data_IF_137824591658
#
_entry.id   IF_137824591658
#
_cell.length_a   1.000
_cell.length_b   1.000
_cell.length_c   1.000
_cell.angle_alpha   90.00
_cell.angle_beta   90.00
_cell.angle_gamma   90.00
#
_symmetry.space_group_name_H-M   'P 1'
#
loop_
_entity.id
_entity.type
_entity.pdbx_description
1 polymer ?
#
# COMPACT_ATOMS: atom_id res chain seq x y z
N UNK A 1 -0.72 22.49 16.77
CA UNK A 1 -0.88 23.60 17.90
C UNK A 1 -1.38 24.68 17.16
N UNK A 2 -1.86 25.23 15.67
CA UNK A 2 -2.15 26.52 15.15
C UNK A 2 -3.31 26.62 15.38
N UNK A 3 -4.32 26.04 15.14
CA UNK A 3 -5.71 25.12 14.87
C UNK A 3 -5.88 23.90 15.41
N UNK A 4 -5.81 23.39 16.48
CA UNK A 4 -6.51 21.90 17.16
C UNK A 4 -7.84 21.50 17.35
N UNK A 5 -8.71 22.58 17.27
CA UNK A 5 -10.25 22.94 16.80
C UNK A 5 -10.65 22.12 15.49
N UNK A 6 -9.64 22.84 14.63
CA UNK A 6 -9.96 22.05 13.04
C UNK A 6 -9.44 20.77 12.20
N UNK A 7 -8.83 20.25 13.28
CA UNK A 7 -8.20 19.00 13.04
C UNK A 7 -9.58 17.57 12.90
N UNK A 8 -10.22 17.13 12.29
CA UNK A 8 -11.06 16.84 12.53
C UNK A 8 -10.92 14.64 12.65
N UNK A 9 -9.53 15.04 11.10
CA UNK A 9 -8.89 13.27 11.03
C UNK A 9 -7.33 13.39 10.53
N UNK A 10 -7.32 12.24 10.55
CA UNK A 10 -5.54 12.22 10.31
C UNK A 10 -5.85 10.45 8.74
N UNK A 11 -5.37 10.60 7.94
CA UNK A 11 -5.18 9.64 7.43
C UNK A 11 -4.03 9.70 6.84
N UNK A 12 -3.45 7.76 6.64
CA UNK A 12 -2.37 7.59 6.79
C UNK A 12 -2.28 6.44 5.52
N UNK A 13 -1.17 6.04 5.25
CA UNK A 13 -1.05 4.70 4.56
C UNK A 13 -0.02 3.66 5.77
N UNK A 14 -0.31 2.26 5.60
CA UNK A 14 0.41 1.32 6.46
C UNK A 14 1.61 1.30 6.02
N UNK A 15 2.15 1.05 4.57
CA UNK A 15 3.26 1.13 4.25
C UNK A 15 2.96 2.37 3.31
N UNK A 16 3.55 3.26 3.16
CA UNK A 16 3.73 4.18 1.80
C UNK A 16 3.73 4.10 0.62
N UNK A 17 3.22 4.00 -0.44
CA UNK A 17 3.27 3.30 -1.32
C UNK A 17 3.65 4.42 -2.13
N UNK A 18 3.40 5.38 -2.64
CA UNK A 18 3.46 6.69 -3.14
C UNK A 18 4.95 7.13 -3.03
N UNK A 19 5.27 7.29 -1.92
CA UNK A 19 6.67 7.69 -1.07
C UNK A 19 7.61 7.15 -1.31
N UNK A 20 7.42 5.37 -1.46
CA UNK A 20 8.62 4.77 -2.07
C UNK A 20 9.01 3.79 -1.06
N UNK A 21 7.40 3.11 -0.52
CA UNK A 21 7.15 1.42 -0.18
C UNK A 21 7.79 1.55 1.31
N UNK A 22 7.95 3.25 2.03
CA UNK A 22 8.13 3.68 3.16
C UNK A 22 7.49 2.50 4.39
N UNK A 23 8.36 1.55 4.77
CA UNK A 23 7.70 0.70 6.13
C UNK A 23 8.11 1.53 7.28
N UNK A 24 6.92 1.92 8.34
CA UNK A 24 7.53 2.80 9.06
C UNK A 24 8.20 2.07 10.16
N UNK A 25 8.99 2.82 11.40
CA UNK A 25 9.40 2.09 12.47
C UNK A 25 7.93 1.65 13.31
N UNK A 26 8.04 1.29 14.54
CA UNK A 26 7.48 -0.02 15.16
C UNK A 26 6.35 1.15 16.01
N UNK A 27 6.76 2.04 16.61
CA UNK A 27 6.18 3.10 17.62
C UNK A 27 5.41 3.96 16.61
N UNK A 28 5.60 4.05 15.35
CA UNK A 28 4.73 4.73 14.72
C UNK A 28 3.48 5.04 14.70
N UNK A 29 2.61 4.05 14.81
CA UNK A 29 1.57 4.20 14.86
C UNK A 29 0.47 3.98 16.47
N UNK A 30 1.60 3.05 17.25
CA UNK A 30 0.92 3.44 18.83
C UNK A 30 1.21 4.66 18.87
N UNK A 31 2.08 5.70 18.50
CA UNK A 31 2.60 6.75 18.65
C UNK A 31 1.02 7.79 18.30
N UNK A 32 0.96 7.24 17.24
CA UNK A 32 -0.19 8.63 16.42
C UNK A 32 -1.54 8.12 16.49
N UNK A 33 -1.70 6.70 17.11
CA UNK A 33 -3.23 6.74 17.70
C UNK A 33 -3.37 6.74 19.33
N UNK A 34 -2.18 7.46 20.09
CA UNK A 34 -2.04 8.08 20.99
C UNK A 34 -2.31 9.67 21.41
N UNK A 35 -2.00 10.17 19.92
CA UNK A 35 -2.22 11.20 19.30
C UNK A 35 -3.50 11.79 19.39
N UNK A 36 -3.92 11.08 18.39
CA UNK A 36 -5.47 11.13 17.85
C UNK A 36 -6.34 10.91 18.89
N UNK A 37 -6.31 9.88 19.86
CA UNK A 37 -6.88 9.56 20.89
C UNK A 37 -7.05 10.87 22.29
N UNK A 38 -5.86 11.69 21.93
CA UNK A 38 -5.66 12.56 23.33
C UNK A 38 -6.45 13.65 22.42
N UNK A 39 -6.61 14.25 21.18
CA UNK A 39 -6.96 15.30 20.71
C UNK A 39 -8.43 15.09 20.19
N UNK A 40 -9.29 13.77 19.97
CA UNK A 40 -10.15 13.02 19.33
C UNK A 40 -10.25 13.70 17.96
N UNK A 41 -9.29 13.39 17.04
CA UNK A 41 -9.29 13.52 15.99
C UNK A 41 -8.99 11.67 15.52
N UNK A 42 -10.45 11.66 14.38
CA UNK A 42 -10.19 10.29 13.94
C UNK A 42 -8.81 9.54 13.21
N UNK A 43 -8.44 8.24 13.18
CA UNK A 43 -7.38 7.87 12.58
C UNK A 43 -7.97 7.15 11.90
N UNK A 44 -7.68 7.52 10.07
CA UNK A 44 -8.13 6.73 8.84
C UNK A 44 -6.56 5.87 8.37
N UNK A 45 -6.94 4.76 8.48
CA UNK A 45 -5.86 3.78 7.35
C UNK A 45 -6.31 3.53 5.68
N UNK A 46 -5.64 4.43 5.33
CA UNK A 46 -6.00 3.58 3.43
C UNK A 46 -4.84 2.61 3.19
N UNK A 47 -5.96 1.86 3.35
CA UNK A 47 -5.68 0.41 3.13
C UNK A 47 -5.63 -0.05 1.13
N UNK A 48 -6.00 1.04 0.34
CA UNK A 48 -5.73 0.83 -0.67
C UNK A 48 -4.90 0.11 -1.62
N UNK A 49 -3.63 -0.07 -0.89
CA UNK A 49 -2.43 -0.75 -1.54
C UNK A 49 -2.04 -1.96 -0.44
N UNK A 50 -2.44 -1.34 0.61
CA UNK A 50 -1.48 -2.41 1.73
C UNK A 50 -2.95 -3.56 1.95
N UNK A 51 -4.09 -3.39 2.04
CA UNK A 51 -4.83 -4.15 2.03
C UNK A 51 -5.11 -5.54 1.19
N UNK A 52 -5.84 -6.57 1.51
CA UNK A 52 -6.35 -7.87 0.71
C UNK A 52 -4.52 -8.89 0.45
N UNK A 53 -4.04 -8.53 1.73
CA UNK A 53 -2.94 -9.60 1.79
C UNK A 53 -1.80 -9.32 1.15
N UNK A 54 -1.86 -8.49 0.66
CA UNK A 54 -0.62 -7.65 -0.24
C UNK A 54 0.65 -7.82 0.37
N UNK A 55 0.90 -7.18 2.08
CA UNK A 55 1.75 -6.98 2.65
C UNK A 55 2.22 -8.36 3.82
N UNK A 56 1.26 -9.47 3.34
CA UNK A 56 1.40 -10.51 3.95
C UNK A 56 0.56 -11.14 5.51
N UNK A 57 0.14 -9.79 5.67
CA UNK A 57 -1.48 -9.52 6.63
C UNK A 57 -2.75 -9.52 5.52
N UNK A 58 -3.84 -9.51 6.27
CA UNK A 58 -5.06 -9.42 5.98
C UNK A 58 -5.57 -7.75 4.83
N UNK A 59 -4.77 -6.79 6.36
CA UNK A 59 -4.63 -5.57 6.40
C UNK A 59 -3.11 -5.31 6.95
N UNK A 60 -2.47 -4.05 6.20
CA UNK A 60 -1.47 -3.49 6.37
C UNK A 60 -1.33 -3.20 7.72
N UNK A 61 -2.57 -2.02 8.28
CA UNK A 61 -2.42 -2.02 9.82
C UNK A 61 -1.91 -2.90 10.76
N UNK A 62 -2.33 -4.70 10.53
CA UNK A 62 -2.20 -5.65 11.09
C UNK A 62 -0.90 -5.82 11.74
N UNK A 63 0.02 -5.52 11.05
CA UNK A 63 1.46 -4.97 11.63
C UNK A 63 1.57 -4.31 12.58
N UNK A 64 1.15 -3.19 13.29
CA UNK A 64 1.39 -1.80 13.89
C UNK A 64 0.58 -1.89 15.11
N UNK A 65 -0.24 -2.83 15.28
CA UNK A 65 -0.92 -2.62 16.78
C UNK A 65 -1.80 -1.42 16.58
N UNK A 66 -2.15 -1.26 15.91
CA UNK A 66 -3.35 -0.26 15.60
C UNK A 66 -4.63 -0.44 15.45
N UNK A 67 -5.82 0.45 16.00
CA UNK A 67 -6.69 0.27 15.82
C UNK A 67 -7.45 1.37 15.04
N UNK A 68 -7.77 1.39 13.70
CA UNK A 68 -8.42 2.90 13.59
C UNK A 68 -9.92 3.07 13.59
N UNK A 69 -10.29 3.97 12.60
CA UNK A 69 -11.49 4.47 13.17
C UNK A 69 -12.23 4.20 11.88
N UNK A 70 -11.73 4.32 10.99
CA UNK A 70 -11.96 4.41 9.80
C UNK A 70 -10.99 3.72 8.67
N UNK A 71 -11.33 2.76 7.38
CA UNK A 71 -10.56 2.21 6.82
C UNK A 71 -11.05 2.66 5.25
N UNK A 72 -9.85 2.95 4.85
CA UNK A 72 -10.84 3.47 2.93
C UNK A 72 -9.42 1.90 1.72
N UNK A 73 -10.84 1.59 1.14
CA UNK A 73 -10.16 -0.02 0.25
C UNK A 73 -11.02 0.62 -1.21
N UNK A 74 -10.02 -0.17 -2.00
CA UNK A 74 -10.05 -0.33 -3.59
C UNK A 74 -8.65 -1.40 -3.98
N UNK A 75 -8.54 -1.36 -5.07
CA UNK A 75 -7.62 -2.22 -5.65
C UNK A 75 -7.60 -3.68 -5.37
N UNK A 76 -7.33 -4.34 -4.71
CA UNK A 76 -7.21 -5.59 -3.80
C UNK A 76 -8.70 -6.09 -3.58
N UNK A 77 -9.71 -4.72 -2.84
CA UNK A 77 -10.74 -5.28 -2.86
C UNK A 77 -11.58 -5.89 -4.57
N UNK A 78 -11.46 -5.73 -5.49
CA UNK A 78 -12.27 -6.23 -6.63
C UNK A 78 -11.24 -7.08 -7.61
N UNK A 79 -10.09 -7.21 -6.86
CA UNK A 79 -8.73 -7.29 -7.92
C UNK A 79 -8.87 -7.32 -9.61
N UNK A 80 -9.51 -5.60 -9.99
CA UNK A 80 -9.08 -5.08 -10.99
C UNK A 80 -10.41 -5.62 -12.03
N UNK A 81 -11.22 -6.66 -11.84
CA UNK A 81 -12.01 -7.14 -12.21
C UNK A 81 -13.29 -5.95 -12.77
N UNK A 82 -13.80 -5.08 -11.17
CA UNK A 82 -14.65 -4.03 -11.52
C UNK A 82 -13.64 -2.22 -10.87
N UNK A 83 -14.42 -1.51 -11.05
CA UNK A 83 -14.39 -0.21 -10.26
C UNK A 83 -15.56 -0.31 -9.16
N UNK A 84 -14.51 -0.32 -8.07
CA UNK A 84 -15.14 -0.46 -6.48
C UNK A 84 -14.13 0.29 -5.28
N UNK A 85 -14.46 1.36 -4.75
CA UNK A 85 -14.12 1.67 -3.62
C UNK A 85 -15.31 1.64 -2.30
N UNK A 86 -14.49 1.33 -1.61
CA UNK A 86 -15.27 1.59 0.47
C UNK A 86 -14.76 2.12 1.11
N UNK A 87 -15.46 2.70 1.95
CA UNK A 87 -14.89 3.13 3.24
C UNK A 87 -15.72 2.06 4.58
N UNK A 88 -14.87 1.60 5.51
CA UNK A 88 -15.24 0.68 6.77
C UNK A 88 -15.26 1.95 7.64
N UNK A 89 -16.23 1.87 8.18
CA UNK A 89 -16.42 3.12 9.18
C UNK A 89 -16.75 2.30 11.01
N UNK A 90 -16.19 2.58 11.96
CA UNK A 90 -16.83 2.26 13.04
C UNK A 90 -18.12 2.19 13.56
N UNK A 91 -18.66 1.36 14.53
CA UNK A 91 -20.24 1.54 15.16
C UNK A 91 -20.15 3.21 15.60
N UNK A 92 -19.67 3.33 16.55
CA UNK A 92 -19.55 5.02 16.77
C UNK A 92 -19.85 5.98 15.80
N UNK A 93 -18.95 5.73 14.32
CA UNK A 93 -19.13 6.66 13.69
C UNK A 93 -20.01 6.39 12.62
N UNK A 94 -20.20 5.26 12.39
CA UNK A 94 -22.02 5.16 11.76
C UNK A 94 -23.38 5.93 12.72
N UNK A 95 -23.30 5.52 14.08
CA UNK A 95 -24.39 6.07 14.67
C UNK A 95 -24.65 7.49 14.78
N UNK A 96 -23.25 8.80 14.41
CA UNK A 96 -23.44 9.79 14.31
C UNK A 96 -23.90 10.33 13.07
N UNK A 97 -24.76 9.24 11.57
CA UNK A 97 -25.33 9.59 10.56
C UNK A 97 -26.80 8.79 10.72
N UNK A 98 -27.39 7.85 12.26
CA UNK A 98 -28.72 8.02 12.61
C UNK A 98 -29.44 8.97 13.18
N UNK A 99 -30.51 9.21 11.69
CA UNK A 99 -31.58 10.18 12.21
C UNK A 99 -32.91 9.43 13.32
N UNK A 100 -32.87 10.54 14.13
CA UNK A 100 -34.25 10.87 15.10
C UNK A 100 -35.44 11.99 14.39
N UNK A 101 -36.05 11.09 13.62
CA UNK A 101 -37.26 12.34 12.84
C UNK A 101 -37.78 12.95 13.74
N UNK A 102 -38.18 12.29 15.16
CA UNK A 102 -38.74 13.02 16.39
C UNK A 102 -38.23 13.92 17.19
N UNK A 103 -36.42 14.08 17.30
CA UNK A 103 -35.39 14.55 17.71
C UNK A 103 -35.36 16.00 16.79
N UNK A 104 -35.41 17.14 17.45
CA UNK A 104 -35.02 18.31 16.50
C UNK A 104 -33.34 18.37 16.41
N UNK A 105 -32.74 18.07 16.86
CA UNK A 105 -30.84 18.10 16.80
C UNK A 105 -30.34 16.70 15.73
N UNK A 106 -31.33 15.61 15.89
CA UNK A 106 -30.70 14.15 15.20
C UNK A 106 -31.47 14.37 13.65
N UNK A 107 -32.33 15.03 13.65
CA UNK A 107 -33.49 14.80 12.41
C UNK A 107 -32.74 14.68 10.93
N UNK A 108 -31.85 15.41 11.38
CA UNK A 108 -30.99 16.07 10.08
C UNK A 108 -29.64 15.00 10.01
N UNK A 109 -29.72 14.01 11.06
CA UNK A 109 -28.17 13.51 10.77
C UNK A 109 -28.60 12.48 9.45
N UNK A 110 -27.80 12.36 8.80
CA UNK A 110 -27.65 11.10 7.74
C UNK A 110 -26.70 11.51 6.95
N UNK A 111 -26.01 10.42 6.23
CA UNK A 111 -25.01 9.99 5.36
C UNK A 111 -25.78 10.23 4.12
N UNK A 112 -25.07 11.12 3.26
CA UNK A 112 -25.48 11.79 1.87
C UNK A 112 -24.06 11.88 0.92
N UNK A 113 -24.05 10.63 0.71
CA UNK A 113 -22.96 9.79 -0.63
C UNK A 113 -24.65 9.55 -2.12
N UNK A 114 -24.53 10.17 -2.79
CA UNK A 114 -25.10 10.44 -4.08
C UNK A 114 -23.84 10.17 -5.13
N UNK A 115 -22.99 8.78 -4.87
CA UNK A 115 -22.17 8.51 -6.32
C UNK A 115 -23.12 7.55 -7.24
N UNK A 116 -23.15 8.09 -8.88
CA UNK A 116 -23.88 7.64 -9.73
C UNK A 116 -24.19 5.97 -9.65
N UNK A 117 -22.57 5.62 -9.78
CA UNK A 117 -22.65 4.25 -10.02
C UNK A 117 -22.31 3.51 -7.97
N UNK A 118 -22.25 4.66 -7.12
CA UNK A 118 -22.65 3.79 -6.05
C UNK A 118 -23.91 2.75 -5.81
N UNK A 119 -23.55 1.38 -5.07
CA UNK A 119 -24.52 0.57 -5.25
C UNK A 119 -24.49 -0.40 -6.57
N UNK A 120 -23.66 -0.11 -7.79
CA UNK A 120 -23.79 -1.10 -8.65
C UNK A 120 -23.46 -2.63 -7.79
N UNK A 121 -24.27 -3.56 -8.39
CA UNK A 121 -24.65 -4.96 -7.96
C UNK A 121 -23.39 -5.81 -8.70
N UNK A 122 -22.61 -5.99 -9.36
CA UNK A 122 -21.49 -5.95 -10.20
C UNK A 122 -20.12 -5.97 -9.54
N UNK A 123 -19.81 -4.87 -9.50
CA UNK A 123 -18.44 -4.58 -8.28
C UNK A 123 -18.71 -5.06 -6.73
N UNK A 124 -20.07 -5.05 -6.21
CA UNK A 124 -20.21 -5.89 -5.03
C UNK A 124 -19.89 -7.67 -5.26
N UNK A 125 -20.65 -7.88 -6.06
CA UNK A 125 -20.11 -9.62 -6.66
C UNK A 125 -18.86 -10.14 -6.77
N UNK A 126 -17.77 -8.87 -7.14
CA UNK A 126 -16.95 -8.90 -7.65
C UNK A 126 -15.79 -8.40 -6.04
N UNK A 127 -16.40 -7.81 -5.63
CA UNK A 127 -15.65 -8.03 -3.99
C UNK A 127 -16.21 -9.07 -3.29
N UNK A 128 -16.89 -9.47 -3.02
CA UNK A 128 -17.16 -10.55 -2.25
C UNK A 128 -16.83 -11.30 -2.87
N UNK A 129 -16.54 -12.48 -4.20
CA UNK A 129 -16.14 -13.00 -4.51
C UNK A 129 -14.42 -13.27 -4.42
N UNK A 130 -14.04 -12.08 -4.95
CA UNK A 130 -12.37 -11.49 -4.64
C UNK A 130 -11.98 -11.87 -3.24
N UNK A 131 -12.70 -11.55 -2.06
CA UNK A 131 -12.49 -12.03 -0.90
C UNK A 131 -12.30 -13.47 -0.65
N UNK A 132 -13.73 -13.84 -0.89
CA UNK A 132 -13.62 -15.43 -1.38
C UNK A 132 -12.62 -16.10 -0.99
N UNK A 133 -12.12 -16.08 -2.43
CA UNK A 133 -10.73 -16.00 -3.02
C UNK A 133 -9.54 -16.41 -2.61
N UNK A 134 -9.80 -15.19 -1.98
CA UNK A 134 -8.05 -14.68 -0.95
C UNK A 134 -8.41 -15.70 0.43
N UNK A 135 -9.56 -16.21 0.89
CA UNK A 135 -9.70 -16.88 2.12
C UNK A 135 -9.41 -18.15 1.45
N UNK A 136 -10.32 -18.95 0.56
CA UNK A 136 -10.36 -19.99 0.43
C UNK A 136 -9.34 -20.36 -0.06
N UNK A 137 -8.51 -20.05 -1.20
CA UNK A 137 -6.76 -20.42 -1.22
C UNK A 137 -6.11 -19.65 -0.12
N UNK A 138 -6.37 -19.25 0.91
CA UNK A 138 -5.05 -18.92 1.83
C UNK A 138 -4.14 -17.24 1.42
N UNK A 139 -3.90 -17.32 0.45
CA UNK A 139 -3.61 -16.06 -0.11
C UNK A 139 -2.86 -14.95 0.98
N UNK A 140 -3.24 -15.17 1.48
CA UNK A 140 -2.46 -13.91 2.58
C UNK A 140 -1.52 -14.88 3.29
N UNK A 141 -1.30 -16.18 3.62
CA UNK A 141 -0.31 -16.66 4.27
C UNK A 141 0.57 -17.41 3.03
N UNK A 142 0.06 -17.57 1.71
CA UNK A 142 0.66 -17.15 0.12
C UNK A 142 2.13 -16.05 0.33
N UNK A 143 1.34 -15.04 0.63
CA UNK A 143 2.01 -14.00 0.53
C UNK A 143 2.85 -13.55 1.11
N UNK A 144 2.31 -13.81 2.45
CA UNK A 144 3.57 -13.74 3.45
C UNK A 144 4.92 -14.50 2.91
N UNK A 145 4.74 -15.69 2.89
CA UNK A 145 5.86 -16.89 2.48
C UNK A 145 6.35 -16.36 1.12
N UNK A 146 5.83 -16.10 0.50
CA UNK A 146 6.56 -15.66 -1.25
C UNK A 146 6.69 -14.49 -0.70
N UNK A 147 6.82 -13.09 0.07
CA UNK A 147 6.94 -12.28 -0.06
C UNK A 147 8.42 -12.42 1.36
N UNK A 148 8.48 -13.15 1.62
CA UNK A 148 9.98 -13.38 2.59
C UNK A 148 10.71 -14.46 1.65
N UNK A 149 10.27 -15.31 0.61
CA UNK A 149 11.45 -15.11 -0.42
C UNK A 149 11.65 -14.46 -1.07
N UNK A 150 10.74 -13.46 -1.70
CA UNK A 150 11.27 -11.76 -2.34
C UNK A 150 12.10 -11.48 -1.91
N UNK A 151 11.90 -11.32 -0.59
CA UNK A 151 12.78 -10.06 0.30
C UNK A 151 14.10 -10.98 0.31
N UNK A 152 13.90 -12.18 0.54
CA UNK A 152 15.84 -12.83 0.71
C UNK A 152 16.36 -12.80 -0.59
N UNK A 153 15.68 -12.66 -1.48
CA UNK A 153 16.04 -13.42 -3.10
C UNK A 153 16.65 -11.36 -3.27
N UNK A 154 16.12 -10.40 -3.24
CA UNK A 154 16.07 -9.34 -3.34
C UNK A 154 17.44 -8.60 -2.53
N UNK A 155 17.55 -9.25 -1.44
CA UNK A 155 18.61 -8.84 -0.32
C UNK A 155 19.90 -9.24 -0.77
N UNK A 156 20.01 -9.95 -1.81
CA UNK A 156 21.43 -10.27 -2.67
C UNK A 156 21.82 -9.53 -3.38
N UNK A 157 20.89 -8.28 -4.01
CA UNK A 157 21.00 -7.68 -4.98
C UNK A 157 22.05 -6.43 -3.92
N UNK A 158 22.03 -6.24 -2.54
CA UNK A 158 22.25 -4.84 -1.93
C UNK A 158 23.79 -4.49 -2.09
N UNK A 159 24.52 -5.37 -1.98
CA UNK A 159 25.55 -5.52 -2.72
C UNK A 159 26.11 -4.66 -4.29
N UNK A 160 25.02 -4.90 -5.12
CA UNK A 160 25.37 -4.31 -6.32
C UNK A 160 25.34 -2.75 -6.28
N UNK A 161 26.31 -2.80 -7.48
CA UNK A 161 26.46 -0.88 -7.54
C UNK A 161 25.18 -0.45 -7.99
N UNK A 162 24.51 0.76 -7.42
CA UNK A 162 23.58 1.34 -7.64
C UNK A 162 22.47 1.32 -6.71
N UNK A 163 22.23 -0.02 -6.06
CA UNK A 163 21.49 -0.30 -5.08
C UNK A 163 21.64 0.13 -3.68
N UNK A 164 21.00 1.40 -3.54
CA UNK A 164 20.57 2.32 -2.18
C UNK A 164 20.10 1.39 -0.65
N UNK A 165 18.96 0.92 -1.15
CA UNK A 165 18.12 0.61 -0.15
C UNK A 165 17.21 -0.51 -0.72
N UNK A 166 17.01 -1.41 -0.01
CA UNK A 166 15.82 -2.58 -0.26
C UNK A 166 15.04 -2.93 1.25
N UNK A 167 14.00 -2.55 0.63
CA UNK A 167 12.83 -2.90 1.89
C UNK A 167 11.37 -3.16 1.44
N UNK A 168 10.57 -3.62 2.26
CA UNK A 168 9.39 -3.79 1.83
C UNK A 168 9.00 -4.88 2.85
N UNK A 169 7.31 -5.53 2.66
CA UNK A 169 6.98 -6.41 3.91
C UNK A 169 5.74 -7.01 2.64
N UNK A 170 5.88 -8.97 2.86
CA UNK A 170 5.32 -9.62 1.85
C UNK A 170 5.44 -9.16 0.64
N UNK A 171 4.65 -9.10 -0.17
CA UNK A 171 4.51 -9.11 -1.92
C UNK A 171 4.46 -7.55 -2.54
N UNK A 172 4.79 -6.49 -0.97
CA UNK A 172 5.34 -4.88 -1.58
C UNK A 172 7.09 -4.36 -1.21
N UNK A 173 7.64 -4.38 -1.99
CA UNK A 173 8.84 -4.19 -1.88
C UNK A 173 9.04 -3.28 -2.99
N UNK A 174 10.18 -2.81 -2.65
CA UNK A 174 11.05 -1.45 -2.98
C UNK A 174 12.41 -1.28 -3.33
N UNK A 175 12.98 -1.38 -3.78
CA UNK A 175 14.60 -0.95 -4.58
C UNK A 175 14.98 0.56 -4.75
N UNK A 176 15.16 0.90 -3.46
CA UNK A 176 15.88 2.63 -4.24
C UNK A 176 17.32 2.75 -4.60
N UNK A 177 17.26 3.05 -5.52
CA UNK A 177 18.59 3.34 -6.14
C UNK A 177 19.05 4.76 -6.14
N UNK A 178 20.69 4.34 -6.04
CA UNK A 178 21.21 5.56 -5.86
C UNK A 178 22.78 5.63 -6.64
N UNK A 179 23.19 6.78 -6.92
CA UNK A 179 24.44 7.26 -7.70
C UNK A 179 25.90 6.60 -6.88
N UNK A 180 25.45 6.88 -5.48
CA UNK A 180 26.65 6.66 -4.50
C UNK A 180 25.95 6.22 -3.77
N UNK A 181 26.46 5.08 -3.41
CA UNK A 181 26.16 4.72 -2.04
C UNK A 181 26.58 5.46 -0.46
N UNK A 182 27.27 5.67 -0.57
CA UNK A 182 27.94 6.76 0.86
C UNK A 182 27.34 7.81 0.71
N UNK A 183 27.18 8.65 -0.41
CA UNK A 183 26.41 10.54 0.10
C UNK A 183 25.18 9.94 -0.18
N UNK A 184 24.32 8.60 -0.67
CA UNK A 184 22.93 8.78 -1.21
C UNK A 184 22.40 9.19 -1.90
N UNK A 185 23.15 9.95 -2.86
CA UNK A 185 22.77 10.74 -4.20
C UNK A 185 22.05 10.18 -5.48
N UNK A 186 20.78 10.21 -4.90
CA UNK A 186 19.76 9.70 -5.81
C UNK A 186 19.99 9.32 -7.51
N UNK A 187 20.15 8.02 -8.08
CA UNK A 187 19.91 8.20 -9.32
C UNK A 187 19.51 9.12 -10.27
N UNK A 188 19.85 9.55 -11.22
CA UNK A 188 19.05 10.22 -12.50
C UNK A 188 17.90 9.88 -12.77
N UNK A 189 16.66 10.14 -13.08
CA UNK A 189 15.60 9.54 -13.66
C UNK A 189 15.88 8.98 -15.16
N UNK A 190 16.66 10.00 -15.91
CA UNK A 190 17.08 9.10 -17.41
C UNK A 190 17.53 7.69 -16.86
N UNK A 191 18.75 8.38 -16.25
CA UNK A 191 19.36 6.20 -15.72
C UNK A 191 18.46 5.64 -14.66
N UNK A 192 17.29 5.83 -14.19
CA UNK A 192 16.25 5.11 -13.52
C UNK A 192 15.18 4.53 -14.47
N UNK A 193 14.91 5.43 -15.66
CA UNK A 193 14.05 5.03 -17.05
C UNK A 193 15.06 4.19 -17.90
N UNK A 194 16.25 3.96 -18.13
CA UNK A 194 16.70 3.09 -18.72
C UNK A 194 16.93 1.94 -18.06
N UNK A 195 17.28 1.67 -16.70
CA UNK A 195 17.43 0.52 -15.75
C UNK A 195 15.55 -0.23 -15.56
N UNK A 196 14.43 0.75 -15.85
CA UNK A 196 13.32 -0.15 -15.59
C UNK A 196 13.24 -0.49 -17.39
N UNK A 197 13.66 0.18 -18.56
CA UNK A 197 13.74 -0.24 -19.90
C UNK A 197 14.47 -1.85 -19.92
N UNK A 198 14.99 -1.30 -19.36
CA UNK A 198 16.26 -2.89 -19.35
C UNK A 198 15.25 -4.06 -18.57
N UNK A 199 15.11 -3.76 -17.37
CA UNK A 199 14.06 -4.88 -16.64
C UNK A 199 12.33 -5.81 -17.94
N UNK A 200 12.38 -4.51 -18.01
CA UNK A 200 11.09 -4.72 -19.44
C UNK A 200 11.58 -5.44 -20.45
N UNK A 201 12.83 -5.13 -20.92
CA UNK A 201 13.46 -6.22 -22.25
C UNK A 201 13.25 -7.66 -21.82
N UNK A 202 13.88 -7.71 -20.29
CA UNK A 202 13.76 -9.47 -20.00
C UNK A 202 12.52 -9.92 -19.65
N UNK A 203 11.49 -9.11 -20.31
CA UNK A 203 9.57 -9.26 -19.80
C UNK A 203 9.11 -9.65 -18.72
N UNK A 204 9.87 -8.84 -17.74
CA UNK A 204 9.33 -8.68 -16.67
C UNK A 204 8.98 -6.86 -16.59
N UNK A 205 7.54 -6.57 -16.03
CA UNK A 205 7.19 -5.31 -16.09
C UNK A 205 6.65 -5.09 -14.33
N UNK A 206 7.68 -3.47 -14.01
CA UNK A 206 8.10 -3.34 -12.80
C UNK A 206 7.58 -1.75 -12.45
N UNK A 207 6.86 -1.61 -11.74
CA UNK A 207 7.18 -0.01 -11.42
C UNK A 207 7.81 0.97 -11.12
N UNK A 208 7.42 2.15 -10.56
CA UNK A 208 8.41 3.33 -10.24
C UNK A 208 7.56 4.56 -9.56
N UNK A 209 8.29 4.93 -8.19
CA UNK A 209 7.73 5.60 -7.71
C UNK A 209 7.71 7.34 -9.00
N UNK A 210 6.30 7.58 -8.72
CA UNK A 210 5.90 8.56 -9.51
C UNK A 210 5.52 10.13 -8.72
N UNK A 211 6.66 10.60 -7.34
CA UNK A 211 6.54 11.77 -6.48
C UNK A 211 6.22 12.71 -7.55
N UNK A 212 5.55 13.69 -7.09
CA UNK A 212 5.66 15.18 -7.47
C UNK A 212 6.87 15.89 -6.81
N UNK A 213 7.94 15.12 -6.39
CA UNK A 213 9.30 16.09 -5.70
C UNK A 213 10.07 15.25 -6.74
N UNK A 214 10.39 16.32 -7.79
CA UNK A 214 11.34 15.89 -9.28
C UNK A 214 12.88 15.57 -8.63
N UNK A 215 13.68 14.65 -9.08
CA UNK A 215 14.80 13.87 -8.90
C UNK A 215 14.84 12.87 -7.63
N UNK A 216 13.37 12.47 -7.22
CA UNK A 216 13.02 10.92 -6.13
C UNK A 216 12.38 10.31 -6.74
N UNK A 217 12.20 10.06 -8.14
CA UNK A 217 11.34 9.18 -8.83
C UNK A 217 12.64 7.95 -9.04
N UNK A 218 13.08 7.27 -7.75
CA UNK A 218 14.52 6.55 -8.26
C UNK A 218 14.31 5.26 -7.21
N UNK A 219 12.68 4.96 -7.02
CA UNK A 219 12.22 3.49 -6.28
C UNK A 219 11.49 2.69 -6.83
N UNK A 220 12.04 1.31 -7.53
CA UNK A 220 11.50 0.41 -8.27
C UNK A 220 10.44 0.18 -7.33
N UNK A 221 9.51 -0.15 -7.77
CA UNK A 221 8.04 -1.16 -7.13
C UNK A 221 7.77 -2.47 -7.06
N UNK A 222 8.47 -3.35 -6.89
CA UNK A 222 7.48 -4.81 -7.10
C UNK A 222 6.09 -4.85 -6.06
N UNK A 223 5.45 -5.09 -6.86
CA UNK A 223 4.16 -5.94 -6.59
C UNK A 223 3.25 -6.89 -7.03
N UNK A 224 4.14 -8.16 -6.98
CA UNK A 224 3.54 -8.88 -7.77
C UNK A 224 2.05 -9.91 -7.29
N UNK A 225 1.48 -10.83 -8.10
CA UNK A 225 0.11 -11.19 -8.19
C UNK A 225 0.35 -12.32 -6.54
N UNK A 226 -0.55 -12.47 -5.66
CA UNK A 226 -0.71 -12.91 -4.85
C UNK A 226 -0.40 -14.14 -5.22
N UNK A 227 -0.38 -15.46 -6.09
CA UNK A 227 -0.36 -16.46 -6.59
C UNK A 227 1.52 -16.38 -7.37
N UNK A 228 2.06 -15.59 -7.17
CA UNK A 228 3.35 -15.68 -7.44
C UNK A 228 4.11 -17.21 -7.22
N UNK A 229 4.67 -17.46 -8.31
CA UNK A 229 5.67 -19.11 -7.72
C UNK A 229 7.06 -18.60 -7.58
N UNK A 230 7.53 -19.30 -6.75
CA UNK A 230 9.39 -18.98 -6.85
C UNK A 230 9.93 -18.90 -7.92
N UNK A 231 9.64 -19.89 -8.78
CA UNK A 231 10.18 -18.95 -10.08
C UNK A 231 10.56 -18.06 -11.01
N UNK A 232 9.08 -17.15 -10.97
CA UNK A 232 8.73 -16.11 -11.31
C UNK A 232 9.35 -15.29 -10.54
N UNK A 233 9.78 -15.39 -9.15
CA UNK A 233 10.11 -14.52 -8.30
C UNK A 233 11.39 -14.31 -8.60
N UNK A 234 12.45 -15.49 -8.75
CA UNK A 234 13.78 -15.80 -9.51
C UNK A 234 13.72 -15.22 -10.95
N UNK A 235 12.92 -15.47 -11.29
CA UNK A 235 13.03 -14.54 -12.81
C UNK A 235 12.57 -12.76 -13.14
N UNK A 236 12.17 -12.46 -11.72
CA UNK A 236 11.89 -10.70 -11.89
C UNK A 236 13.17 -10.47 -11.23
N UNK A 237 13.97 -11.08 -10.23
CA UNK A 237 15.33 -10.71 -9.19
C UNK A 237 16.39 -10.97 -10.25
N UNK A 238 16.29 -11.92 -11.43
CA UNK A 238 17.49 -12.32 -12.11
C UNK A 238 17.51 -11.19 -13.19
N UNK A 239 16.06 -10.68 -13.90
CA UNK A 239 16.02 -9.26 -14.61
C UNK A 239 16.35 -8.06 -14.29
N UNK A 240 16.07 -7.53 -13.24
CA UNK A 240 16.45 -6.50 -12.05
C UNK A 240 18.21 -6.71 -12.18
N UNK A 241 18.84 -7.85 -11.66
CA UNK A 241 20.43 -8.02 -11.63
C UNK A 241 20.87 -7.40 -13.13
N UNK A 242 20.38 -7.95 -14.20
CA UNK A 242 21.03 -8.20 -15.45
C UNK A 242 20.60 -6.37 -15.83
N UNK A 243 19.76 -6.00 -15.11
CA UNK A 243 19.12 -4.73 -16.07
C UNK A 243 20.20 -3.60 -14.71
N UNK A 244 20.73 -3.92 -13.91
CA UNK A 244 21.46 -3.38 -13.22
C UNK A 244 22.82 -3.57 -13.67
N UNK A 245 23.10 -4.61 -13.85
CA UNK A 245 24.43 -4.53 -14.13
C UNK A 245 24.79 -4.31 -15.68
N UNK A 246 23.72 -3.63 -16.71
CA UNK A 246 23.42 -3.07 -17.91
C UNK A 246 23.54 -1.11 -17.50
N UNK A 247 23.33 -0.91 -16.84
CA UNK A 247 23.06 0.63 -16.37
C UNK A 247 24.39 1.24 -15.76
N UNK A 248 24.87 0.17 -15.40
CA UNK A 248 26.58 0.48 -15.15
C UNK A 248 27.31 0.63 -15.98
#
# INVERSE_FOLDING_TARGET
KERPDTVGGLIVEPITAGGGIIVPVPEYYPVLQTICKKYGVFLIMDEVVCGFGRTGEFWGHDHFDVDPDMVTLAKGLTSSYEALSATVVRQGVYDLFLNNPADPETRLNYFRDISTYGGCTSGMTAALESTRIIEDEDLVAKSRKMGAYLMDRLMALQDLPLVGDIRGRGLFCGIEFVQDKQSKVPISETAMAQLISHVNAEGVLVGRTNTSLPGNNTIMNLAPALIVTHDQIDRIVAAIKAAIEKTV
#
